data_IF_695036532905
#
_entry.id   IF_695036532905
#
_cell.length_a   1.000
_cell.length_b   1.000
_cell.length_c   1.000
_cell.angle_alpha   90.00
_cell.angle_beta   90.00
_cell.angle_gamma   90.00
#
_symmetry.space_group_name_H-M   'P 1'
#
loop_
_entity.id
_entity.type
_entity.pdbx_description
1 polymer ?
#
# COMPACT_ATOMS: atom_id res chain seq x y z
N UNK A 1 -31.70 41.69 -64.76
CA UNK A 1 -30.96 41.56 -64.31
C UNK A 1 -30.84 42.46 -63.04
N UNK A 2 -31.58 42.43 -62.08
CA UNK A 2 -31.37 42.68 -60.89
C UNK A 2 -29.98 41.57 -60.09
N UNK A 3 -29.03 42.70 -59.76
CA UNK A 3 -27.77 42.43 -59.23
C UNK A 3 -28.46 42.64 -57.72
N UNK A 4 -28.47 41.82 -56.85
CA UNK A 4 -28.80 42.00 -55.64
C UNK A 4 -27.83 42.72 -55.14
N UNK A 5 -27.83 43.85 -53.56
CA UNK A 5 -27.50 44.46 -52.92
C UNK A 5 -26.24 43.54 -52.92
N UNK A 6 -25.12 44.74 -53.70
CA UNK A 6 -23.44 43.78 -53.41
C UNK A 6 -22.85 44.33 -52.46
N UNK A 7 -22.37 43.54 -51.66
CA UNK A 7 -21.16 43.86 -50.26
C UNK A 7 -20.27 44.45 -50.67
N UNK A 8 -20.19 45.64 -50.60
CA UNK A 8 -18.60 46.39 -51.02
C UNK A 8 -17.57 46.25 -49.87
N UNK A 9 -18.16 45.09 -48.76
CA UNK A 9 -16.98 44.75 -47.69
C UNK A 9 -16.88 43.77 -48.13
N UNK A 10 -17.14 42.86 -48.67
CA UNK A 10 -16.65 41.37 -48.70
C UNK A 10 -15.55 40.96 -48.94
N UNK A 11 -14.60 41.49 -49.78
CA UNK A 11 -13.17 41.07 -49.94
C UNK A 11 -12.40 41.57 -48.32
N UNK A 12 -12.45 42.71 -48.18
CA UNK A 12 -11.72 42.71 -46.73
C UNK A 12 -12.60 41.84 -45.50
N UNK A 13 -13.56 41.57 -45.57
CA UNK A 13 -14.60 40.50 -44.40
C UNK A 13 -13.59 39.16 -44.92
N UNK A 14 -13.46 38.67 -46.19
CA UNK A 14 -13.12 37.32 -46.58
C UNK A 14 -11.85 37.33 -45.92
N UNK A 15 -11.02 38.56 -46.19
CA UNK A 15 -9.34 38.46 -46.01
C UNK A 15 -8.87 38.52 -44.19
N UNK A 16 -9.98 39.10 -43.75
CA UNK A 16 -10.28 38.60 -42.27
C UNK A 16 -10.55 37.47 -41.59
N UNK A 17 -11.06 36.99 -42.17
CA UNK A 17 -11.63 35.88 -41.82
C UNK A 17 -10.68 34.28 -42.39
N UNK A 18 -9.59 34.84 -43.82
CA UNK A 18 -8.92 33.65 -44.15
C UNK A 18 -7.81 33.94 -42.98
N UNK A 19 -7.27 35.21 -42.32
CA UNK A 19 -6.22 35.89 -41.31
C UNK A 19 -6.73 34.93 -40.21
N UNK A 20 -7.93 34.84 -39.93
CA UNK A 20 -8.50 34.17 -38.25
C UNK A 20 -8.54 32.90 -38.81
N UNK A 21 -9.05 32.11 -39.93
CA UNK A 21 -8.65 30.42 -40.19
C UNK A 21 -7.44 29.81 -40.32
N UNK A 22 -6.52 31.03 -40.80
CA UNK A 22 -5.19 30.24 -40.71
C UNK A 22 -4.55 30.36 -39.55
N UNK A 23 -4.66 31.60 -38.20
CA UNK A 23 -4.62 31.58 -36.97
C UNK A 23 -5.24 30.28 -36.65
N UNK A 24 -6.32 29.99 -36.65
CA UNK A 24 -7.03 28.39 -35.77
C UNK A 24 -6.18 27.41 -36.58
N UNK A 25 -6.17 27.72 -37.56
CA UNK A 25 -5.23 25.96 -37.93
C UNK A 25 -3.99 26.23 -37.62
N UNK A 26 -2.84 26.80 -37.11
CA UNK A 26 -2.04 27.02 -36.35
C UNK A 26 -2.16 26.37 -35.10
N UNK A 27 -2.82 27.20 -34.67
CA UNK A 27 -3.24 26.88 -32.89
C UNK A 27 -3.72 25.59 -33.00
N UNK A 28 -4.75 25.05 -33.63
CA UNK A 28 -5.38 23.32 -33.80
C UNK A 28 -3.82 22.46 -34.23
N UNK A 29 -2.82 23.14 -34.94
CA UNK A 29 -2.07 21.76 -35.34
C UNK A 29 -1.01 21.82 -34.22
N UNK A 30 -0.91 23.37 -33.18
CA UNK A 30 0.06 22.85 -32.35
C UNK A 30 -0.35 22.57 -31.13
N UNK A 31 -1.44 22.44 -30.19
CA UNK A 31 -2.17 21.47 -29.52
C UNK A 31 -2.95 20.31 -30.20
N UNK A 32 -2.74 20.41 -31.19
CA UNK A 32 -2.71 18.59 -31.45
C UNK A 32 -1.54 17.59 -31.50
N UNK A 33 -0.42 18.43 -31.92
CA UNK A 33 0.99 18.10 -31.73
C UNK A 33 1.43 18.07 -30.05
N UNK A 34 0.98 18.58 -29.42
CA UNK A 34 1.08 18.78 -27.71
C UNK A 34 0.56 17.80 -27.33
N UNK A 35 -0.59 17.50 -27.52
CA UNK A 35 -1.76 16.82 -27.53
C UNK A 35 -1.01 15.06 -27.25
N UNK A 36 -0.56 14.92 -28.65
CA UNK A 36 0.34 13.78 -28.99
C UNK A 36 1.60 13.48 -27.65
N UNK A 37 2.05 14.50 -27.98
CA UNK A 37 3.56 14.24 -27.04
C UNK A 37 3.08 14.01 -25.64
N UNK A 38 1.79 14.22 -25.34
CA UNK A 38 1.71 14.43 -23.69
C UNK A 38 1.25 12.52 -23.82
N UNK A 39 0.45 12.56 -24.65
CA UNK A 39 -0.11 10.86 -24.99
C UNK A 39 0.97 9.65 -24.64
N UNK A 40 1.88 10.10 -25.59
CA UNK A 40 3.35 9.47 -26.04
C UNK A 40 3.98 9.65 -24.62
N UNK A 41 4.32 9.99 -23.53
CA UNK A 41 4.94 10.28 -22.10
C UNK A 41 4.02 9.55 -21.54
N UNK A 42 2.66 9.75 -21.28
CA UNK A 42 1.84 8.89 -20.58
C UNK A 42 2.03 7.29 -21.04
N UNK A 43 1.52 7.19 -21.95
CA UNK A 43 2.08 5.66 -22.25
C UNK A 43 3.40 4.89 -21.58
N UNK A 44 4.60 5.88 -22.10
CA UNK A 44 5.68 5.40 -21.28
C UNK A 44 5.65 5.40 -20.13
N UNK A 45 5.24 6.23 -19.54
CA UNK A 45 5.30 5.99 -17.82
C UNK A 45 4.09 5.01 -17.44
N UNK A 46 3.21 4.83 -17.93
CA UNK A 46 2.14 3.65 -17.54
C UNK A 46 3.07 2.22 -17.84
N UNK A 47 3.69 1.81 -19.09
CA UNK A 47 4.68 0.80 -19.54
C UNK A 47 5.46 0.59 -18.47
N UNK A 48 6.47 1.83 -17.76
CA UNK A 48 7.64 1.92 -16.77
C UNK A 48 6.96 1.52 -15.72
N UNK A 49 5.55 1.41 -15.60
CA UNK A 49 4.40 1.68 -14.20
C UNK A 49 4.58 0.19 -13.96
N UNK A 50 3.91 -0.43 -15.08
CA UNK A 50 3.07 -1.48 -15.50
C UNK A 50 4.58 -2.60 -14.86
N UNK A 51 6.00 -2.74 -15.44
CA UNK A 51 6.73 -3.47 -15.12
C UNK A 51 7.20 -3.63 -13.57
N UNK A 52 7.36 -2.52 -13.37
CA UNK A 52 7.67 -1.82 -11.86
C UNK A 52 7.04 -2.54 -11.05
N UNK A 53 5.51 -2.35 -10.90
CA UNK A 53 4.61 -3.05 -10.38
C UNK A 53 4.32 -4.16 -10.33
N UNK A 54 4.53 -5.19 -11.64
CA UNK A 54 4.48 -6.36 -11.36
C UNK A 54 6.10 -7.28 -10.62
N UNK A 55 7.11 -6.57 -11.53
CA UNK A 55 7.88 -7.00 -10.60
C UNK A 55 8.09 -6.89 -8.83
N UNK A 56 7.61 -5.64 -8.78
CA UNK A 56 7.21 -5.33 -7.06
C UNK A 56 6.56 -6.96 -6.36
N UNK A 57 5.29 -7.16 -7.09
CA UNK A 57 4.41 -7.53 -6.80
C UNK A 57 4.84 -9.21 -6.62
N UNK A 58 5.62 -9.73 -7.87
CA UNK A 58 5.93 -11.22 -7.64
C UNK A 58 7.05 -11.38 -6.27
N UNK A 59 8.14 -9.97 -5.97
CA UNK A 59 8.70 -10.36 -4.82
C UNK A 59 7.94 -10.15 -3.44
N UNK A 60 7.23 -9.48 -3.59
CA UNK A 60 5.69 -9.62 -2.04
C UNK A 60 5.51 -10.58 -1.80
N UNK A 61 4.64 -11.14 -3.21
CA UNK A 61 4.06 -12.33 -3.36
C UNK A 61 4.91 -13.58 -2.37
N UNK A 62 5.89 -13.29 -2.98
CA UNK A 62 6.47 -14.85 -2.36
C UNK A 62 7.37 -14.61 -1.09
N UNK A 63 7.48 -13.50 -0.59
CA UNK A 63 7.48 -13.04 1.08
C UNK A 63 6.17 -13.28 1.37
N UNK A 64 4.91 -12.79 1.26
CA UNK A 64 3.32 -13.07 1.82
C UNK A 64 3.31 -14.97 1.98
N UNK A 65 3.96 -15.72 0.96
CA UNK A 65 3.77 -16.99 0.82
C UNK A 65 4.33 -17.66 1.96
N UNK A 66 5.80 -17.12 1.81
CA UNK A 66 6.87 -17.53 3.19
C UNK A 66 6.10 -17.37 4.38
N UNK A 67 5.40 -15.90 4.62
CA UNK A 67 5.05 -15.53 6.04
C UNK A 67 4.04 -16.11 6.49
N UNK A 68 3.22 -16.55 5.27
CA UNK A 68 2.05 -17.39 5.28
C UNK A 68 1.88 -18.37 5.93
N UNK A 69 3.23 -19.44 5.19
CA UNK A 69 3.56 -20.47 6.09
C UNK A 69 3.91 -20.96 7.75
N UNK A 70 4.78 -19.74 7.89
CA UNK A 70 5.46 -19.88 9.35
C UNK A 70 4.32 -19.24 9.98
N UNK A 71 3.63 -18.14 9.93
CA UNK A 71 2.40 -17.91 10.72
C UNK A 71 1.49 -19.18 11.16
N UNK A 72 0.96 -19.87 9.89
CA UNK A 72 0.19 -20.76 10.03
C UNK A 72 0.28 -21.65 10.46
N UNK A 73 1.60 -22.35 10.47
CA UNK A 73 2.15 -23.35 10.26
C UNK A 73 2.28 -24.55 9.19
N UNK A 74 2.15 -24.14 8.22
CA UNK A 74 1.54 -24.63 7.11
C UNK A 74 0.60 -23.62 6.17
N UNK A 75 0.22 -24.70 5.48
CA UNK A 75 -1.12 -24.01 4.36
C UNK A 75 -0.39 -23.77 3.28
N UNK A 76 -1.11 -22.52 2.05
CA UNK A 76 -0.82 -22.11 1.02
C UNK A 76 -1.63 -21.12 1.31
N UNK A 77 -1.04 -19.70 0.85
CA UNK A 77 -1.42 -18.39 0.41
C UNK A 77 -0.64 -17.81 -1.08
N UNK A 78 -1.76 -16.82 -1.47
CA UNK A 78 -0.73 -16.30 -2.69
C UNK A 78 -1.70 -14.83 -2.73
N UNK A 79 -1.00 -14.04 -3.56
CA UNK A 79 -2.20 -12.51 -3.45
C UNK A 79 -2.00 -13.00 -5.32
N UNK A 80 -3.11 -12.25 -5.50
CA UNK A 80 -3.58 -11.73 -6.78
C UNK A 80 -4.08 -10.67 -7.05
N UNK A 81 -3.91 -10.46 -8.43
CA UNK A 81 -4.34 -9.05 -9.06
C UNK A 81 -5.85 -9.22 -9.75
N UNK A 82 -6.52 -8.83 -9.22
CA UNK A 82 -8.46 -9.17 -9.89
C UNK A 82 -8.54 -8.02 -10.63
N UNK A 83 -10.11 -8.09 -10.71
CA UNK A 83 -10.84 -6.56 -11.35
C UNK A 83 -10.18 -5.87 -12.98
N UNK A 84 -8.77 -6.57 -12.81
CA UNK A 84 -8.70 -5.90 -14.72
C UNK A 84 -7.76 -6.28 -14.75
N UNK A 85 -7.68 -6.68 -16.33
CA UNK A 85 -6.35 -7.03 -16.93
C UNK A 85 -5.53 -5.91 -16.89
N UNK A 86 -5.43 -4.89 -16.78
CA UNK A 86 -4.27 -3.70 -16.58
C UNK A 86 -3.86 -3.91 -15.04
N UNK A 87 -2.38 -4.53 -14.69
CA UNK A 87 -2.04 -4.26 -13.17
C UNK A 87 -2.42 -2.74 -12.54
N UNK A 88 -1.80 -1.59 -13.19
CA UNK A 88 -2.25 -0.36 -12.53
C UNK A 88 -3.71 0.06 -11.79
N UNK A 89 -4.38 -0.71 -12.61
CA UNK A 89 -5.94 -0.58 -12.84
C UNK A 89 -6.14 -1.75 -11.61
N UNK A 90 -5.90 -2.81 -11.53
CA UNK A 90 -6.31 -4.16 -10.66
C UNK A 90 -6.27 -3.82 -9.32
N UNK A 91 -7.09 -4.49 -8.96
CA UNK A 91 -7.52 -4.39 -7.17
C UNK A 91 -5.79 -5.87 -7.05
N UNK A 92 -6.09 -6.15 -5.31
CA UNK A 92 -5.49 -6.86 -4.82
C UNK A 92 -6.35 -7.56 -3.97
N UNK A 93 -6.16 -8.85 -4.48
CA UNK A 93 -6.86 -10.41 -2.99
C UNK A 93 -6.22 -10.76 -2.96
N UNK A 94 -5.96 -11.34 -1.50
CA UNK A 94 -5.42 -12.60 -0.86
C UNK A 94 -6.37 -13.92 -0.72
N UNK A 95 -5.74 -14.78 -1.18
CA UNK A 95 -6.16 -16.17 -1.40
C UNK A 95 -5.31 -17.12 -0.63
N UNK A 96 -5.87 -17.56 0.37
CA UNK A 96 -5.20 -18.21 1.29
C UNK A 96 -6.06 -19.91 1.75
N UNK A 97 -5.30 -20.66 2.09
CA UNK A 97 -5.59 -22.06 2.64
C UNK A 97 -5.17 -22.39 3.66
N UNK A 98 -5.41 -21.99 5.07
CA UNK A 98 -5.07 -22.56 6.37
C UNK A 98 -4.99 -23.87 6.53
N UNK A 99 -4.12 -24.46 7.68
CA UNK A 99 -4.25 -25.77 7.24
C UNK A 99 -5.62 -26.52 7.69
N UNK A 100 -5.66 -27.50 6.69
CA UNK A 100 -6.95 -28.72 6.92
C UNK A 100 -8.20 -27.81 6.50
N UNK A 101 -8.30 -26.83 5.53
CA UNK A 101 -8.99 -25.92 5.13
C UNK A 101 -9.03 -25.79 3.85
N UNK A 102 -10.10 -25.51 2.82
CA UNK A 102 -9.77 -25.30 1.35
C UNK A 102 -9.64 -23.62 1.36
N UNK A 103 -9.09 -23.36 0.02
CA UNK A 103 -8.36 -22.26 -0.57
C UNK A 103 -9.19 -21.37 -0.82
N UNK A 104 -9.47 -20.19 -0.36
CA UNK A 104 -10.74 -18.96 -0.04
C UNK A 104 -9.79 -17.61 0.20
N UNK A 105 -11.00 -16.62 -0.15
CA UNK A 105 -10.50 -15.42 -0.06
C UNK A 105 -10.55 -15.30 1.28
N UNK A 106 -9.76 -14.25 1.51
CA UNK A 106 -9.96 -13.56 3.07
C UNK A 106 -11.06 -13.43 3.85
N UNK A 107 -12.01 -12.85 3.14
CA UNK A 107 -13.32 -12.30 3.63
C UNK A 107 -14.30 -13.62 3.77
N UNK A 108 -13.65 -14.99 3.63
CA UNK A 108 -14.09 -16.11 4.44
C UNK A 108 -13.61 -16.55 5.28
N UNK A 109 -12.29 -15.97 5.80
CA UNK A 109 -11.44 -16.40 7.28
C UNK A 109 -12.09 -15.87 8.51
N UNK A 110 -11.63 -16.83 9.24
CA UNK A 110 -12.19 -16.40 10.66
C UNK A 110 -11.69 -14.89 11.00
N UNK A 111 -12.22 -14.04 11.94
CA UNK A 111 -11.32 -12.80 12.11
C UNK A 111 -10.35 -13.04 12.76
N UNK A 112 -9.73 -13.61 13.31
CA UNK A 112 -8.03 -13.95 13.79
C UNK A 112 -7.58 -14.62 12.77
N UNK A 113 -7.79 -15.38 11.66
CA UNK A 113 -7.35 -15.55 10.58
C UNK A 113 -6.88 -14.48 9.36
N UNK A 114 -8.21 -13.75 9.59
CA UNK A 114 -8.20 -12.42 8.59
C UNK A 114 -7.06 -11.50 9.06
N UNK A 115 -7.03 -11.05 10.72
CA UNK A 115 -5.76 -10.47 11.09
C UNK A 115 -4.50 -10.80 10.81
N UNK A 116 -4.03 -12.08 11.02
CA UNK A 116 -2.81 -12.98 10.71
C UNK A 116 -2.41 -12.99 9.57
N UNK A 117 -3.25 -12.78 8.28
CA UNK A 117 -3.31 -13.07 7.16
C UNK A 117 -2.70 -11.66 6.85
N UNK A 118 -3.76 -10.47 7.26
CA UNK A 118 -3.59 -8.97 6.82
C UNK A 118 -1.88 -8.71 7.44
N UNK A 119 -1.28 -9.39 8.73
CA UNK A 119 0.20 -8.92 9.40
C UNK A 119 1.15 -9.47 8.21
N UNK A 120 0.75 -11.05 7.93
CA UNK A 120 1.64 -11.69 6.49
C UNK A 120 2.07 -10.48 5.44
N UNK A 121 1.04 -10.29 4.89
CA UNK A 121 0.93 -9.33 4.24
C UNK A 121 1.93 -8.10 4.74
N UNK A 122 1.61 -7.38 5.40
CA UNK A 122 2.32 -5.99 5.96
C UNK A 122 3.76 -6.63 5.96
N UNK A 123 3.78 -7.95 6.52
CA UNK A 123 5.39 -7.83 6.86
C UNK A 123 6.05 -8.40 5.47
N UNK A 124 5.32 -9.02 4.43
CA UNK A 124 5.46 -9.28 2.93
C UNK A 124 6.12 -8.07 2.28
N UNK A 125 5.52 -6.75 2.74
CA UNK A 125 5.65 -5.72 1.92
C UNK A 125 6.85 -4.72 2.71
N UNK A 126 6.98 -4.30 4.04
CA UNK A 126 7.83 -4.19 4.87
C UNK A 126 9.46 -5.08 4.24
N UNK A 127 9.35 -6.07 3.93
CA UNK A 127 10.56 -7.19 3.95
C UNK A 127 10.87 -6.93 2.32
N UNK A 128 9.82 -6.39 1.24
CA UNK A 128 10.65 -6.16 0.12
C UNK A 128 11.43 -4.91 0.00
N UNK A 129 10.45 -3.74 0.73
CA UNK A 129 10.85 -2.54 0.45
C UNK A 129 12.07 -2.39 1.56
N UNK A 130 12.30 -3.19 2.64
CA UNK A 130 13.34 -2.49 3.94
C UNK A 130 12.95 -1.30 4.48
N UNK A 131 11.64 -1.04 5.06
CA UNK A 131 11.06 0.07 5.74
C UNK A 131 12.07 0.20 6.89
N UNK A 132 12.54 1.19 6.97
CA UNK A 132 12.80 1.74 8.28
C UNK A 132 12.45 1.51 9.70
N UNK A 133 10.66 2.07 9.60
CA UNK A 133 9.92 1.64 10.99
C UNK A 133 8.65 0.78 10.40
N UNK A 134 7.73 0.95 11.21
CA UNK A 134 6.78 0.05 11.10
C UNK A 134 5.75 0.56 12.54
N UNK A 135 4.45 0.73 11.94
CA UNK A 135 3.62 1.46 13.63
C UNK A 135 2.38 0.51 13.46
N UNK A 136 2.17 -0.13 14.13
CA UNK A 136 1.08 -1.03 14.58
C UNK A 136 0.31 -0.98 15.38
N UNK A 137 -1.35 -0.52 14.95
CA UNK A 137 -2.37 -0.52 15.98
C UNK A 137 -3.27 -1.40 16.37
N UNK A 138 -3.22 -1.88 17.76
CA UNK A 138 -4.20 -2.52 17.79
C UNK A 138 -4.30 -4.07 16.91
N UNK A 139 -3.22 -4.44 16.33
CA UNK A 139 -3.18 -5.63 15.13
C UNK A 139 -3.33 -6.67 16.23
N UNK A 140 -3.11 -6.52 17.15
CA UNK A 140 -3.21 -7.99 17.67
C UNK A 140 -4.37 -8.50 18.56
N UNK A 141 -5.37 -7.13 18.37
CA UNK A 141 -6.94 -7.45 19.31
C UNK A 141 -7.72 -8.26 18.38
N UNK A 142 -7.72 -8.83 17.63
CA UNK A 142 -8.62 -9.85 17.18
C UNK A 142 -7.73 -11.29 16.98
N UNK A 143 -7.19 -11.34 18.32
CA UNK A 143 -5.74 -12.48 17.68
C UNK A 143 -5.98 -13.41 19.28
N UNK A 144 -6.11 -14.50 19.27
CA UNK A 144 -6.03 -15.33 20.56
C UNK A 144 -4.49 -15.37 20.76
N UNK A 145 -4.27 -15.94 22.03
CA UNK A 145 -2.80 -15.84 22.63
C UNK A 145 -1.73 -16.63 21.94
N UNK A 146 -2.43 -17.52 21.42
CA UNK A 146 -1.51 -18.55 19.99
C UNK A 146 -1.12 -17.84 19.05
N UNK A 147 -1.94 -17.45 18.24
CA UNK A 147 -1.97 -16.16 17.68
C UNK A 147 -0.73 -14.90 17.79
N UNK A 148 -0.94 -14.61 18.89
CA UNK A 148 -0.30 -13.16 19.15
C UNK A 148 1.17 -13.59 19.19
N UNK A 149 1.58 -14.73 20.13
CA UNK A 149 2.53 -15.29 20.31
C UNK A 149 3.43 -15.54 18.55
N UNK A 150 2.65 -15.95 18.01
CA UNK A 150 3.33 -16.00 16.54
C UNK A 150 3.57 -14.83 15.68
N UNK A 151 2.23 -14.15 16.34
CA UNK A 151 2.50 -12.73 15.70
C UNK A 151 3.82 -11.65 15.93
N UNK A 152 4.24 -12.22 17.04
CA UNK A 152 5.42 -11.36 18.12
C UNK A 152 6.61 -12.10 17.55
N UNK A 153 6.48 -13.50 17.30
CA UNK A 153 7.94 -14.17 16.99
C UNK A 153 7.97 -13.89 15.52
N UNK A 154 6.98 -13.15 14.34
CA UNK A 154 6.80 -12.76 13.07
C UNK A 154 7.43 -11.23 13.08
N UNK A 155 7.39 -10.96 14.07
CA UNK A 155 7.90 -9.38 13.88
C UNK A 155 9.16 -9.21 14.82
N UNK A 156 9.75 -10.33 15.84
CA UNK A 156 10.98 -10.47 16.10
C UNK A 156 11.98 -10.78 14.83
N UNK A 157 11.72 -11.54 13.97
CA UNK A 157 12.18 -12.24 12.68
C UNK A 157 12.66 -10.88 11.70
N UNK A 158 11.27 -10.36 11.59
CA UNK A 158 11.37 -8.97 10.59
C UNK A 158 12.60 -8.02 11.22
N UNK A 159 12.54 -7.18 12.81
CA UNK A 159 13.09 -6.76 13.10
C UNK A 159 14.71 -6.74 13.20
N UNK A 160 14.96 -8.29 13.31
CA UNK A 160 16.59 -8.90 12.87
C UNK A 160 16.53 -8.95 11.28
N UNK A 161 16.10 -9.60 11.06
CA UNK A 161 16.62 -9.23 9.30
C UNK A 161 16.17 -8.29 8.38
N UNK A 162 15.74 -7.19 8.97
CA UNK A 162 15.55 -5.92 7.73
C UNK A 162 16.00 -5.33 8.63
N UNK A 163 16.27 -4.87 9.77
CA UNK A 163 16.67 -3.76 10.78
C UNK A 163 15.17 -3.07 11.08
N UNK A 164 14.66 -3.00 10.53
CA UNK A 164 13.05 -1.96 10.99
C UNK A 164 12.90 -1.80 12.25
N UNK A 165 12.31 -1.10 12.62
CA UNK A 165 12.02 -0.81 14.42
C UNK A 165 10.72 -0.61 14.20
N UNK A 166 9.72 -1.57 15.10
CA UNK A 166 8.28 -1.82 15.37
C UNK A 166 7.99 -0.96 16.60
N UNK A 167 6.86 -0.08 16.24
CA UNK A 167 5.83 0.45 17.37
C UNK A 167 4.52 0.03 17.07
N UNK A 168 4.01 -0.89 18.51
CA UNK A 168 3.24 -1.42 18.43
C UNK A 168 2.32 -0.56 19.21
N UNK A 169 1.08 -0.63 19.27
CA UNK A 169 0.00 0.25 19.97
C UNK A 169 -0.80 -0.93 20.40
N UNK A 170 -0.96 -1.49 21.58
CA UNK A 170 -1.57 -2.49 21.78
C UNK A 170 -2.00 -2.32 23.83
N UNK A 171 -2.84 -3.04 23.93
CA UNK A 171 -3.38 -3.16 25.50
C UNK A 171 -3.49 -4.84 25.65
N UNK A 172 -2.74 -5.61 24.84
CA UNK A 172 -2.39 -7.23 24.97
C UNK A 172 -1.43 -7.29 26.22
N UNK A 173 -1.35 -8.13 27.08
CA UNK A 173 -0.04 -8.33 27.93
C UNK A 173 0.80 -9.07 27.23
N UNK A 174 0.19 -10.04 26.83
CA UNK A 174 1.28 -11.15 25.95
C UNK A 174 2.70 -10.19 24.55
N UNK A 175 1.38 -9.34 24.13
CA UNK A 175 2.44 -8.71 23.19
C UNK A 175 3.30 -7.61 23.75
N UNK A 176 2.83 -7.42 25.32
CA UNK A 176 3.53 -5.99 25.74
C UNK A 176 4.96 -6.97 26.44
N UNK A 177 4.59 -8.38 26.66
CA UNK A 177 5.78 -8.93 27.61
C UNK A 177 6.70 -9.12 26.37
N UNK A 178 6.28 -9.14 25.36
CA UNK A 178 7.59 -9.65 24.24
C UNK A 178 8.19 -8.05 23.91
N UNK A 179 7.81 -7.01 24.16
CA UNK A 179 8.89 -5.90 23.34
C UNK A 179 9.54 -5.48 24.14
N UNK A 180 10.99 -4.59 23.80
CA UNK A 180 12.15 -4.40 24.07
C UNK A 180 11.63 -3.06 25.02
N UNK A 181 10.88 -2.29 24.79
CA UNK A 181 10.73 -1.08 25.55
C UNK A 181 8.89 -0.73 25.63
N UNK A 182 8.32 -0.04 26.91
CA UNK A 182 7.21 -0.23 26.79
C UNK A 182 7.36 1.29 27.06
N UNK A 183 6.22 1.76 26.64
CA UNK A 183 5.49 3.36 26.93
C UNK A 183 4.54 3.47 27.28
N UNK A 184 3.53 4.13 28.43
CA UNK A 184 2.68 4.21 29.29
C UNK A 184 2.79 5.76 29.25
N UNK A 185 0.97 6.23 28.51
CA UNK A 185 0.68 7.15 28.56
C UNK A 185 -0.15 7.54 30.22
N UNK A 186 -0.11 7.55 31.48
CA UNK A 186 -0.54 7.96 32.53
C UNK A 186 -1.33 9.73 32.67
N UNK A 187 -2.15 9.69 33.25
CA UNK A 187 -2.59 11.31 34.28
C UNK A 187 -2.22 11.07 35.50
N UNK A 188 -1.54 11.60 36.52
CA UNK A 188 -1.60 11.83 37.19
C UNK A 188 -2.48 13.28 37.97
N UNK A 189 -1.91 13.79 36.75
CA UNK A 189 -3.34 15.22 37.25
C UNK A 189 -4.25 15.01 36.11
N UNK A 190 -5.75 15.45 36.54
CA UNK A 190 -6.56 16.04 35.37
C UNK A 190 -6.31 16.42 34.22
N UNK A 191 -6.18 16.12 33.05
CA UNK A 191 -5.88 16.79 31.76
C UNK A 191 -4.34 16.85 31.37
N UNK A 192 -3.66 16.06 31.87
CA UNK A 192 -2.21 16.85 32.06
C UNK A 192 -1.78 14.87 31.83
N UNK A 193 -1.40 14.49 31.06
CA UNK A 193 -0.51 13.51 30.58
C UNK A 193 0.97 13.53 30.51
N UNK A 194 1.25 12.18 31.16
CA UNK A 194 2.26 12.24 31.40
C UNK A 194 2.96 10.76 30.97
N UNK A 195 4.17 10.78 29.90
CA UNK A 195 4.74 9.44 29.30
C UNK A 195 5.66 8.78 30.30
N UNK A 196 5.22 7.77 31.10
CA UNK A 196 6.41 7.04 31.43
C UNK A 196 6.83 5.65 30.44
N UNK A 197 8.11 5.47 30.68
CA UNK A 197 8.93 4.59 29.76
C UNK A 197 9.39 3.08 30.67
N UNK A 198 9.80 2.14 30.26
CA UNK A 198 10.09 0.79 30.84
C UNK A 198 11.24 0.13 29.70
N UNK A 199 12.27 0.17 29.97
CA UNK A 199 12.75 -0.55 29.40
C UNK A 199 13.13 -2.60 30.00
N UNK A 200 12.35 -2.65 29.52
CA UNK A 200 12.55 -4.93 30.06
C UNK A 200 13.39 -5.34 30.05
N UNK A 201 14.40 -4.92 28.90
CA UNK A 201 15.56 -6.13 28.82
C UNK A 201 16.60 -5.54 29.68
N UNK A 202 16.43 -3.73 30.29
CA UNK A 202 17.45 -3.82 31.52
C UNK A 202 16.57 -4.26 32.92
N UNK A 203 15.02 -4.71 32.86
CA UNK A 203 14.60 -4.81 33.96
C UNK A 203 15.11 -6.66 34.33
N UNK A 204 14.69 -7.08 33.07
CA UNK A 204 15.08 -8.70 33.31
C UNK A 204 17.03 -9.02 33.64
N UNK A 205 17.12 -8.19 33.11
CA UNK A 205 19.11 -8.25 33.56
C UNK A 205 19.22 -7.86 34.67
N UNK A 206 18.61 -6.97 35.62
CA UNK A 206 18.67 -6.65 37.07
C UNK A 206 18.01 -7.50 37.77
N UNK A 207 16.80 -8.83 37.50
CA UNK A 207 16.38 -9.15 38.43
C UNK A 207 17.20 -10.65 38.11
N UNK A 208 18.00 -10.86 37.47
CA UNK A 208 18.56 -11.90 36.81
C UNK A 208 19.97 -11.89 38.40
N UNK A 209 19.70 -11.03 38.28
CA UNK A 209 21.68 -10.99 39.50
C UNK A 209 20.83 -11.15 40.97
#
# INVERSE_FOLDING_TARGET
DAIGPVNLRAEDEAAEHAGRLETMQIERSDLTGAIARLREGINELNSEGRERLLAAFEVINEHFKTLFQALFQGGQAELRLVESEDPLEAGLEIYACPPGKRMATMSLMSGGEQALAAAARIGAGVRAQQAPSGVLDEVDAPLDDANVDRFCNMLDEMARRTQTRFIAITHNPVTMARMDRLFGVTMAERGVSQLVSVDLRQAEAMAAQ
#
